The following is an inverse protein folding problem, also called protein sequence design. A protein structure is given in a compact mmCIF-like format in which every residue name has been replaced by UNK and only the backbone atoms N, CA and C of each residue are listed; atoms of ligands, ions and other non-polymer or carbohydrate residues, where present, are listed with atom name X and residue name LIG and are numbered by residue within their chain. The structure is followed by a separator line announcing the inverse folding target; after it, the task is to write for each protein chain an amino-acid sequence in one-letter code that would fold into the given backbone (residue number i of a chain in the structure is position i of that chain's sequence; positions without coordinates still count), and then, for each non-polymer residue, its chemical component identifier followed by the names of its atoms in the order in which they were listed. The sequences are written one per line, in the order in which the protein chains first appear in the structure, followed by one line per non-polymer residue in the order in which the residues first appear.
data_IF_341342927917
#
_entry.id   IF_341342927917
#
_cell.length_a   1.000
_cell.length_b   1.000
_cell.length_c   1.000
_cell.angle_alpha   90.00
_cell.angle_beta   90.00
_cell.angle_gamma   90.00
#
_symmetry.space_group_name_H-M   'P 1'
#
loop_
_entity.id
_entity.type
_entity.pdbx_description
1 polymer ?
#
# COMPACT_ATOMS: atom_id res chain seq x y z
N UNK A 1 69.66 -34.99 -50.61
CA UNK A 1 69.81 -33.96 -49.79
C UNK A 1 68.09 -33.83 -49.34
N UNK A 2 68.16 -34.01 -47.62
CA UNK A 2 66.57 -34.30 -47.16
C UNK A 2 66.47 -33.19 -46.45
N UNK A 3 65.26 -32.34 -47.15
CA UNK A 3 64.86 -31.27 -46.82
C UNK A 3 63.48 -31.66 -45.36
N UNK A 4 63.88 -31.43 -44.23
CA UNK A 4 62.85 -31.71 -43.04
C UNK A 4 62.10 -30.23 -42.58
N UNK A 5 60.29 -30.88 -43.19
CA UNK A 5 59.21 -29.56 -42.62
C UNK A 5 59.28 -29.83 -41.37
N UNK A 6 59.61 -28.63 -40.69
CA UNK A 6 59.29 -28.92 -39.13
C UNK A 6 57.92 -28.01 -39.04
N UNK A 7 56.79 -28.70 -38.35
CA UNK A 7 55.50 -28.02 -39.02
C UNK A 7 54.88 -27.08 -37.40
N UNK A 8 55.18 -25.92 -37.28
CA UNK A 8 54.20 -25.65 -35.90
C UNK A 8 53.48 -25.30 -35.64
N UNK A 9 52.74 -25.96 -34.72
CA UNK A 9 51.35 -26.31 -34.39
C UNK A 9 51.49 -25.30 -33.57
N UNK A 10 50.45 -23.75 -33.98
CA UNK A 10 49.72 -22.68 -32.87
C UNK A 10 48.70 -23.44 -32.17
N UNK A 11 48.66 -23.65 -30.76
CA UNK A 11 47.51 -24.25 -30.18
C UNK A 11 46.72 -22.73 -29.87
N UNK A 12 45.68 -22.46 -30.37
CA UNK A 12 45.46 -21.11 -29.96
C UNK A 12 44.04 -22.03 -28.70
N UNK A 13 44.69 -21.30 -27.80
CA UNK A 13 43.57 -21.41 -26.72
C UNK A 13 42.45 -20.27 -26.67
N UNK A 14 41.51 -20.80 -27.45
CA UNK A 14 40.08 -19.81 -27.50
C UNK A 14 39.50 -19.87 -25.40
N UNK A 15 40.46 -18.95 -24.73
CA UNK A 15 39.11 -18.55 -23.56
C UNK A 15 38.07 -18.17 -23.86
N UNK A 16 37.05 -19.26 -24.02
CA UNK A 16 36.04 -18.90 -23.89
C UNK A 16 35.51 -18.04 -22.29
N UNK A 17 35.61 -17.07 -22.26
CA UNK A 17 34.37 -15.91 -20.72
C UNK A 17 33.41 -16.28 -21.19
N UNK A 18 33.02 -17.40 -20.17
CA UNK A 18 31.82 -17.73 -19.54
C UNK A 18 31.38 -16.47 -19.10
N UNK A 19 30.61 -15.79 -20.28
CA UNK A 19 29.57 -14.70 -19.91
C UNK A 19 28.77 -15.22 -18.92
N UNK A 20 28.65 -15.01 -17.65
CA UNK A 20 27.77 -15.82 -16.86
C UNK A 20 26.48 -15.30 -17.23
N UNK A 21 25.72 -16.21 -17.33
CA UNK A 21 24.31 -15.44 -18.03
C UNK A 21 23.86 -14.99 -17.05
N UNK A 22 23.34 -13.77 -16.39
CA UNK A 22 22.41 -12.74 -15.58
C UNK A 22 21.28 -13.73 -15.33
N UNK A 23 20.83 -13.76 -14.52
CA UNK A 23 19.70 -15.18 -14.17
C UNK A 23 18.51 -13.93 -13.51
N UNK A 24 17.27 -13.92 -14.34
CA UNK A 24 16.60 -13.12 -14.14
C UNK A 24 15.62 -14.10 -12.97
N UNK A 25 15.19 -12.86 -11.92
CA UNK A 25 14.38 -13.11 -10.91
C UNK A 25 13.06 -12.25 -10.97
N UNK A 26 11.84 -12.91 -10.98
CA UNK A 26 10.49 -12.17 -11.14
C UNK A 26 9.58 -11.24 -10.04
N UNK A 27 9.66 -10.70 -9.78
CA UNK A 27 8.96 -9.72 -8.46
C UNK A 27 7.70 -9.38 -9.30
N UNK A 28 6.65 -9.97 -8.43
CA UNK A 28 5.13 -9.67 -8.98
C UNK A 28 4.51 -8.54 -8.40
N UNK A 29 3.97 -7.39 -8.73
CA UNK A 29 3.09 -6.60 -8.75
C UNK A 29 1.97 -6.44 -8.77
N UNK A 30 0.54 -5.89 -7.49
CA UNK A 30 -0.69 -6.09 -8.17
C UNK A 30 -1.34 -4.93 -7.74
N UNK A 31 -2.08 -3.98 -7.84
CA UNK A 31 -2.43 -3.40 -8.03
C UNK A 31 -3.93 -2.53 -8.90
N UNK A 32 -4.62 -1.73 -8.49
CA UNK A 32 -6.11 -1.34 -9.43
C UNK A 32 -5.28 -0.55 -10.77
N UNK A 33 -4.44 -0.76 -11.68
CA UNK A 33 -3.97 0.19 -12.79
C UNK A 33 -4.77 0.76 -13.56
N UNK A 34 -6.47 0.01 -13.12
CA UNK A 34 -7.19 0.86 -14.18
C UNK A 34 -8.57 1.30 -13.16
N UNK A 35 -9.41 1.93 -13.69
CA UNK A 35 -11.25 2.02 -12.95
C UNK A 35 -10.38 3.92 -11.79
N UNK A 36 -11.53 4.04 -11.09
CA UNK A 36 -11.73 5.12 -10.30
C UNK A 36 -10.68 5.50 -9.77
N UNK A 37 -9.69 4.56 -8.62
CA UNK A 37 -8.42 4.60 -8.19
C UNK A 37 -7.33 4.44 -8.90
N UNK A 38 -7.47 4.33 -10.11
CA UNK A 38 -6.04 3.74 -10.53
C UNK A 38 -5.07 5.04 -10.78
N UNK A 39 -5.18 6.00 -9.93
CA UNK A 39 -4.07 7.15 -9.41
C UNK A 39 -2.93 6.44 -8.49
N UNK A 40 -3.83 5.48 -7.67
CA UNK A 40 -3.29 5.27 -6.24
C UNK A 40 -2.27 3.44 -6.96
N UNK A 41 -3.24 3.09 -7.86
CA UNK A 41 -2.42 1.54 -8.31
C UNK A 41 -1.22 2.03 -9.14
N UNK A 42 -1.42 3.02 -9.97
CA UNK A 42 -0.03 3.60 -11.26
C UNK A 42 1.03 4.17 -10.02
N UNK A 43 0.89 4.90 -8.66
CA UNK A 43 1.61 5.51 -7.53
C UNK A 43 2.38 4.01 -7.28
N UNK A 44 1.65 2.91 -6.33
CA UNK A 44 2.15 2.20 -6.20
C UNK A 44 2.97 0.74 -7.51
N UNK A 45 2.92 1.13 -8.05
CA UNK A 45 3.70 0.21 -9.42
C UNK A 45 4.64 1.24 -9.86
N UNK A 46 4.95 2.67 -9.41
CA UNK A 46 5.94 3.38 -10.04
C UNK A 46 6.92 3.44 -9.19
N UNK A 47 6.30 3.06 -7.55
CA UNK A 47 7.14 2.93 -6.03
C UNK A 47 8.28 1.08 -6.76
N UNK A 48 7.48 0.43 -7.18
CA UNK A 48 8.05 -0.65 -7.78
C UNK A 48 9.14 -0.83 -8.41
N UNK A 49 8.60 -0.06 -9.38
CA UNK A 49 9.69 -0.08 -10.40
C UNK A 49 10.97 1.02 -10.23
N UNK A 50 10.83 1.69 -9.56
CA UNK A 50 12.07 2.76 -8.85
C UNK A 50 12.89 1.96 -8.20
N UNK A 51 12.17 0.84 -7.23
CA UNK A 51 12.82 0.11 -6.12
C UNK A 51 13.42 -1.10 -7.22
N UNK A 52 13.16 -1.66 -8.12
CA UNK A 52 13.71 -2.67 -9.22
C UNK A 52 14.79 -2.43 -9.92
N UNK A 53 14.76 -0.93 -10.13
CA UNK A 53 15.64 0.11 -11.40
C UNK A 53 17.08 0.41 -10.25
N UNK A 54 16.50 0.27 -9.11
CA UNK A 54 17.55 0.71 -7.94
C UNK A 54 18.53 -0.23 -7.72
N UNK A 55 17.62 -1.67 -7.68
CA UNK A 55 18.27 -2.90 -7.03
C UNK A 55 19.34 -3.26 -8.27
N UNK A 56 18.71 -3.27 -9.36
CA UNK A 56 19.67 -3.60 -10.64
C UNK A 56 20.56 -3.11 -11.03
N UNK A 57 21.07 -1.55 -11.03
CA UNK A 57 21.62 -1.06 -10.96
C UNK A 57 23.02 -1.36 -9.60
N UNK A 58 22.61 -1.93 -8.75
CA UNK A 58 23.29 -2.15 -7.87
C UNK A 58 24.26 -3.49 -8.24
N UNK A 59 23.91 -4.34 -9.26
CA UNK A 59 24.51 -5.95 -10.34
C UNK A 59 24.89 -6.37 -9.17
N UNK A 60 23.73 -7.05 -7.93
CA UNK A 60 23.41 -7.87 -6.99
C UNK A 60 24.01 -9.26 -7.35
N UNK A 61 24.76 -10.21 -6.59
CA UNK A 61 25.11 -11.17 -6.75
C UNK A 61 24.28 -12.27 -5.41
N UNK A 62 23.42 -13.12 -5.62
CA UNK A 62 22.73 -13.94 -4.75
C UNK A 62 22.91 -14.96 -5.09
N UNK A 63 23.14 -16.25 -4.23
CA UNK A 63 23.18 -17.67 -4.62
C UNK A 63 24.90 -17.55 -5.66
N UNK A 64 25.70 -16.58 -5.42
CA UNK A 64 27.21 -17.33 -6.38
C UNK A 64 26.67 -16.78 -8.00
N UNK A 65 25.30 -15.76 -8.13
CA UNK A 65 25.11 -15.48 -9.79
C UNK A 65 24.68 -14.27 -9.51
N UNK A 66 24.78 -13.22 -10.26
CA UNK A 66 24.20 -11.64 -10.91
C UNK A 66 22.87 -12.01 -10.70
N UNK A 67 22.21 -11.55 -10.59
CA UNK A 67 20.92 -11.38 -10.27
C UNK A 67 19.98 -9.80 -11.15
N UNK A 68 19.58 -10.34 -12.10
CA UNK A 68 18.19 -9.26 -12.81
C UNK A 68 16.78 -9.37 -12.29
N UNK A 69 16.46 -8.38 -11.38
CA UNK A 69 14.92 -8.62 -11.17
C UNK A 69 14.13 -8.26 -12.26
N UNK A 70 13.07 -8.43 -12.35
CA UNK A 70 12.68 -8.31 -13.42
C UNK A 70 10.76 -8.20 -12.81
N UNK A 71 9.79 -6.76 -12.64
CA UNK A 71 8.76 -6.35 -12.82
C UNK A 71 7.63 -6.63 -13.23
N UNK A 72 6.19 -7.88 -12.31
CA UNK A 72 5.71 -8.21 -13.29
C UNK A 72 4.51 -7.33 -12.93
N UNK A 73 3.78 -6.75 -13.95
CA UNK A 73 2.61 -6.04 -12.78
C UNK A 73 1.32 -6.39 -13.54
N UNK A 74 0.15 -6.86 -12.90
CA UNK A 74 -1.28 -7.00 -13.06
C UNK A 74 -2.06 -6.11 -12.62
N UNK A 75 -3.13 -5.78 -13.33
CA UNK A 75 -4.33 -5.12 -12.91
C UNK A 75 -5.19 -6.39 -11.93
N UNK A 76 -5.50 -5.33 -11.25
CA UNK A 76 -7.14 -5.89 -10.57
C UNK A 76 -8.12 -5.27 -10.24
N UNK A 77 -7.78 -3.91 -10.90
CA UNK A 77 -9.21 -3.20 -11.11
C UNK A 77 -10.07 -2.89 -9.51
N UNK A 78 -9.45 -3.28 -8.70
CA UNK A 78 -9.95 -3.27 -7.54
C UNK A 78 -11.07 -4.16 -7.10
N UNK A 79 -10.81 -5.36 -7.99
CA UNK A 79 -11.92 -5.95 -8.08
C UNK A 79 -11.50 -7.34 -7.71
N UNK A 80 -12.50 -8.23 -6.15
CA UNK A 80 -11.92 -9.32 -5.81
C UNK A 80 -11.24 -10.65 -6.78
N UNK A 81 -12.52 -10.52 -7.84
CA UNK A 81 -12.02 -11.91 -8.70
C UNK A 81 -11.11 -11.96 -9.85
N UNK A 82 -10.72 -10.47 -10.11
CA UNK A 82 -10.26 -9.84 -10.89
C UNK A 82 -8.38 -9.99 -9.67
N UNK A 83 -8.58 -9.50 -8.74
CA UNK A 83 -7.03 -10.14 -7.89
C UNK A 83 -6.46 -11.60 -7.49
N UNK A 84 -7.76 -12.35 -7.36
CA UNK A 84 -7.40 -13.65 -8.10
C UNK A 84 -7.30 -14.51 -9.01
N UNK A 85 -7.44 -13.96 -9.79
CA UNK A 85 -7.24 -14.14 -10.93
C UNK A 85 -5.62 -13.44 -11.57
N UNK A 86 -5.20 -12.22 -10.92
CA UNK A 86 -3.91 -11.24 -11.00
C UNK A 86 -2.91 -12.37 -10.21
N UNK A 87 -3.20 -12.92 -9.09
CA UNK A 87 -2.34 -13.76 -8.52
C UNK A 87 -2.01 -14.76 -9.09
N UNK A 88 -3.40 -15.51 -9.52
CA UNK A 88 -2.63 -16.99 -10.27
C UNK A 88 -1.82 -16.59 -11.24
N UNK A 89 -2.04 -15.69 -12.02
CA UNK A 89 -0.94 -15.72 -13.50
C UNK A 89 0.43 -15.09 -12.68
N UNK A 90 0.81 -14.63 -11.10
CA UNK A 90 1.80 -14.35 -10.73
C UNK A 90 2.43 -15.88 -10.40
N UNK A 91 1.83 -16.42 -9.84
CA UNK A 91 2.04 -17.90 -9.01
C UNK A 91 2.39 -19.06 -10.21
N UNK A 92 1.73 -18.78 -11.44
CA UNK A 92 2.03 -19.61 -13.36
C UNK A 92 3.43 -19.08 -13.52
N UNK A 93 3.57 -17.66 -13.32
CA UNK A 93 4.72 -17.55 -13.53
C UNK A 93 6.13 -17.52 -13.07
N UNK A 94 5.62 -18.17 -11.80
CA UNK A 94 6.95 -18.75 -10.96
C UNK A 94 7.34 -17.41 -10.28
N UNK A 95 6.95 -15.83 -9.56
CA UNK A 95 7.58 -14.96 -9.00
C UNK A 95 8.02 -15.12 -7.72
N UNK A 96 9.14 -15.13 -7.77
CA UNK A 96 10.04 -15.08 -6.32
C UNK A 96 9.70 -14.45 -5.31
N UNK A 97 7.97 -13.48 -5.22
CA UNK A 97 7.45 -12.87 -4.13
C UNK A 97 6.77 -11.82 -4.93
N UNK A 98 6.12 -10.83 -4.00
CA UNK A 98 4.86 -10.43 -4.45
C UNK A 98 4.43 -9.23 -3.87
N UNK A 99 4.57 -7.88 -4.51
CA UNK A 99 4.82 -6.58 -3.65
C UNK A 99 3.41 -5.97 -3.76
N UNK A 100 2.24 -5.95 -3.47
CA UNK A 100 1.08 -5.85 -3.54
C UNK A 100 -0.41 -7.02 -2.55
N UNK A 101 -1.12 -6.95 -2.52
CA UNK A 101 -2.35 -6.04 -3.80
C UNK A 101 -2.47 -4.72 -2.69
N UNK A 102 -2.81 -3.56 -3.64
CA UNK A 102 -3.46 -2.43 -3.02
C UNK A 102 -4.49 -2.54 -2.20
N UNK A 103 -5.58 -2.86 -2.23
CA UNK A 103 -6.90 -3.31 -1.68
C UNK A 103 -7.21 -4.73 -0.60
N UNK A 104 -7.85 -4.46 0.53
CA UNK A 104 -8.12 -5.50 1.15
C UNK A 104 -8.36 -6.36 0.92
N UNK A 105 -9.89 -5.48 -0.36
CA UNK A 105 -10.73 -6.89 -0.60
C UNK A 105 -10.22 -7.98 -1.83
N UNK A 106 -9.24 -7.16 -2.13
CA UNK A 106 -7.99 -7.86 -3.43
C UNK A 106 -6.76 -8.85 -2.55
N UNK A 107 -6.31 -7.95 -1.74
CA UNK A 107 -5.22 -8.90 -0.84
C UNK A 107 -5.28 -9.84 -0.49
N UNK A 108 -6.79 -10.23 0.44
CA UNK A 108 -7.26 -11.11 1.46
C UNK A 108 -7.56 -12.70 0.58
N UNK A 109 -8.02 -12.44 -0.21
CA UNK A 109 -8.40 -13.84 -0.82
C UNK A 109 -7.49 -14.37 -2.08
N UNK A 110 -6.07 -13.12 -2.53
CA UNK A 110 -5.03 -13.42 -2.76
C UNK A 110 -3.47 -14.21 -2.09
N UNK A 111 -4.23 -13.65 -1.06
CA UNK A 111 -2.90 -14.19 -0.31
C UNK A 111 -2.78 -15.83 0.15
N UNK A 112 -4.00 -16.53 -0.18
CA UNK A 112 -4.30 -18.16 0.14
C UNK A 112 -3.79 -18.45 -1.08
N UNK A 113 -3.84 -18.14 -2.63
CA UNK A 113 -3.11 -18.79 -3.33
C UNK A 113 -1.26 -18.51 -3.35
N UNK A 114 -1.17 -17.21 -3.36
CA UNK A 114 0.73 -16.89 -2.88
C UNK A 114 0.77 -17.96 -1.32
N UNK A 115 -0.04 -18.31 -0.63
CA UNK A 115 0.43 -19.14 1.12
C UNK A 115 0.45 -20.76 0.45
N UNK A 116 -0.51 -20.92 -0.84
CA UNK A 116 -0.88 -22.31 -1.07
C UNK A 116 0.93 -22.86 -1.92
N UNK A 117 1.18 -21.72 -3.10
CA UNK A 117 2.45 -21.52 -3.92
C UNK A 117 3.65 -21.54 -2.86
N UNK A 118 3.47 -20.86 -1.89
CA UNK A 118 5.17 -20.97 -1.09
C UNK A 118 5.60 -19.72 -1.34
N UNK A 119 4.53 -18.58 -1.68
CA UNK A 119 5.36 -16.84 -2.05
C UNK A 119 4.62 -16.57 -1.28
N UNK A 120 6.36 -15.29 -0.63
CA UNK A 120 5.81 -13.88 0.18
C UNK A 120 5.19 -13.31 -0.40
N UNK A 121 4.04 -12.82 0.36
CA UNK A 121 3.31 -11.51 0.07
C UNK A 121 3.43 -10.54 0.73
N UNK A 122 4.05 -9.24 0.55
CA UNK A 122 3.98 -7.96 1.49
C UNK A 122 3.13 -6.86 0.68
N UNK A 123 2.02 -6.85 1.26
CA UNK A 123 1.13 -5.27 1.20
C UNK A 123 1.05 -3.96 1.34
N UNK A 124 1.97 -3.45 0.49
CA UNK A 124 2.06 -1.68 1.37
C UNK A 124 1.31 -0.71 1.43
N UNK A 125 -0.12 -1.34 1.30
CA UNK A 125 -1.15 -0.44 1.57
C UNK A 125 -2.61 -1.53 2.20
N UNK A 126 -3.11 -2.61 1.81
CA UNK A 126 -4.01 -3.48 2.54
C UNK A 126 -3.90 -3.45 4.02
N UNK A 127 -4.95 -2.29 4.70
CA UNK A 127 -4.78 -2.33 6.29
C UNK A 127 -5.88 -3.17 7.02
N UNK A 128 -7.20 -4.03 6.41
CA UNK A 128 -7.68 -4.75 7.11
C UNK A 128 -7.09 -6.08 7.69
N UNK A 129 -7.64 -6.03 9.00
CA UNK A 129 -6.82 -7.24 9.80
C UNK A 129 -6.49 -8.53 9.81
N UNK A 130 -7.93 -8.68 8.55
CA UNK A 130 -8.08 -10.57 8.38
C UNK A 130 -7.43 -10.64 7.45
N UNK A 131 -6.44 -10.07 6.74
CA UNK A 131 -5.37 -10.24 5.78
C UNK A 131 -4.29 -11.03 7.02
N UNK A 132 -3.57 -10.87 7.76
CA UNK A 132 -2.65 -11.49 8.51
C UNK A 132 -3.08 -12.38 9.46
N UNK A 133 -4.29 -11.83 9.85
CA UNK A 133 -5.25 -12.95 11.09
C UNK A 133 -5.13 -14.43 10.25
N UNK A 134 -5.53 -14.57 9.05
CA UNK A 134 -5.61 -15.62 8.96
C UNK A 134 -4.09 -16.89 8.72
N UNK A 135 -3.44 -15.83 9.41
CA UNK A 135 -1.93 -17.30 9.88
C UNK A 135 -1.60 -17.86 8.85
N UNK A 136 -1.36 -17.28 7.77
CA UNK A 136 -0.39 -17.38 6.78
C UNK A 136 1.31 -16.93 6.87
N UNK A 137 2.28 -17.70 6.94
CA UNK A 137 3.37 -17.50 7.08
C UNK A 137 4.07 -16.26 6.38
N UNK A 138 3.13 -16.50 5.04
CA UNK A 138 3.54 -15.71 3.60
C UNK A 138 2.96 -14.44 3.58
N UNK A 139 2.45 -13.55 4.34
CA UNK A 139 1.80 -12.76 4.53
C UNK A 139 2.39 -11.90 5.14
N UNK A 140 2.70 -10.71 5.04
CA UNK A 140 3.29 -9.58 5.67
C UNK A 140 2.58 -8.04 5.23
N UNK A 141 2.55 -7.05 5.89
CA UNK A 141 1.89 -5.81 5.90
C UNK A 141 3.21 -4.87 6.08
N UNK A 142 3.69 -3.55 5.50
CA UNK A 142 4.16 -2.72 5.96
C UNK A 142 3.58 -1.56 6.19
N UNK A 143 2.52 -1.51 6.60
CA UNK A 143 1.48 -0.06 7.08
C UNK A 143 0.92 -0.85 8.29
N UNK A 144 0.29 0.43 8.94
CA UNK A 144 -0.90 0.17 9.78
C UNK A 144 -1.86 -0.63 9.49
N UNK A 145 -2.38 -1.12 10.84
CA UNK A 145 -3.97 -1.89 10.04
C UNK A 145 -5.10 -1.23 10.84
N UNK A 146 -6.34 -1.39 10.24
CA UNK A 146 -7.39 -1.05 10.56
C UNK A 146 -7.57 -0.51 12.05
N UNK A 147 -7.29 -1.71 12.99
CA UNK A 147 -7.47 -1.42 14.37
C UNK A 147 -6.54 -0.22 15.09
N UNK A 148 -5.50 0.42 14.52
CA UNK A 148 -4.45 1.24 14.72
C UNK A 148 -5.27 2.65 14.11
N UNK A 149 -5.21 2.27 12.64
CA UNK A 149 -5.84 3.82 11.89
C UNK A 149 -7.21 4.49 12.22
N UNK A 150 -8.38 2.70 12.31
CA UNK A 150 -9.98 3.67 12.63
C UNK A 150 -9.97 3.30 14.42
N UNK A 151 -8.96 2.93 15.03
CA UNK A 151 -9.10 3.05 16.48
C UNK A 151 -8.40 4.29 16.93
N UNK A 152 -7.16 4.62 16.27
CA UNK A 152 -6.82 5.92 16.81
C UNK A 152 -7.64 7.74 16.26
N UNK A 153 -8.24 7.38 14.82
CA UNK A 153 -9.75 8.18 14.77
C UNK A 153 -10.51 8.07 15.12
N UNK A 154 -11.18 7.30 15.62
CA UNK A 154 -12.34 7.15 16.57
C UNK A 154 -11.88 7.63 17.60
N UNK A 155 -10.88 7.61 18.79
CA UNK A 155 -10.36 8.38 19.96
C UNK A 155 -10.45 9.87 19.49
N UNK A 156 -9.36 10.26 18.21
CA UNK A 156 -9.59 11.44 17.99
C UNK A 156 -10.96 12.12 17.54
N UNK A 157 -11.67 11.59 17.12
CA UNK A 157 -13.06 12.34 16.69
C UNK A 157 -13.76 12.31 18.26
N UNK A 158 -13.60 11.70 19.36
CA UNK A 158 -14.13 11.85 20.50
C UNK A 158 -13.52 12.86 21.25
N UNK A 159 -12.65 13.03 21.45
CA UNK A 159 -11.10 13.49 23.07
C UNK A 159 -11.25 14.67 22.08
N UNK A 160 -10.53 14.84 21.31
CA UNK A 160 -10.05 15.86 20.18
C UNK A 160 -10.83 16.96 19.64
N UNK A 161 -11.73 16.74 18.22
CA UNK A 161 -12.63 16.77 17.16
C UNK A 161 -14.13 17.43 18.74
N UNK A 162 -14.02 16.52 19.59
CA UNK A 162 -15.08 16.44 20.43
C UNK A 162 -16.63 16.54 19.90
N UNK A 163 -16.54 15.71 19.07
CA UNK A 163 -17.99 15.53 18.19
C UNK A 163 -19.09 14.61 19.31
N UNK A 164 -19.36 15.47 18.93
CA UNK A 164 -20.91 14.44 19.65
C UNK A 164 -22.12 13.63 19.25
N UNK A 165 -22.24 14.01 17.95
CA UNK A 165 -23.01 13.02 17.03
C UNK A 165 -22.61 12.43 15.59
N UNK A 166 -22.29 11.50 15.57
CA UNK A 166 -20.92 11.06 14.68
C UNK A 166 -21.91 9.96 13.80
N UNK A 167 -21.69 10.29 12.63
CA UNK A 167 -22.66 9.16 11.54
C UNK A 167 -21.58 8.33 10.88
N UNK A 168 -21.61 7.12 10.85
CA UNK A 168 -20.69 6.20 9.67
C UNK A 168 -21.42 5.71 8.33
N UNK A 169 -20.58 5.98 7.13
CA UNK A 169 -20.62 5.42 5.89
C UNK A 169 -19.69 4.51 5.98
N UNK A 170 -19.96 2.95 5.26
CA UNK A 170 -18.54 2.40 4.73
C UNK A 170 -19.50 2.07 2.94
N UNK A 171 -18.33 1.87 2.62
CA UNK A 171 -18.70 1.22 1.06
C UNK A 171 -18.49 -0.23 0.92
N UNK A 172 -18.85 -0.99 1.37
CA UNK A 172 -19.18 -2.57 1.40
C UNK A 172 -17.66 -2.90 1.55
N UNK A 173 -17.04 -2.22 1.05
CA UNK A 173 -15.43 -3.31 0.28
C UNK A 173 -15.04 -4.01 1.83
N UNK A 174 -13.96 -4.67 1.73
CA UNK A 174 -12.92 -5.58 2.97
C UNK A 174 -12.58 -4.33 3.64
N UNK A 175 -12.03 -3.00 2.90
CA UNK A 175 -11.53 -2.09 3.58
C UNK A 175 -12.58 -1.47 4.05
N UNK A 176 -13.48 -0.75 3.80
CA UNK A 176 -14.32 0.28 4.10
C UNK A 176 -15.33 0.14 5.12
N UNK A 177 -15.87 -1.80 5.30
CA UNK A 177 -16.23 -1.87 6.29
C UNK A 177 -15.62 -2.00 7.55
N UNK A 178 -13.78 -2.44 7.22
CA UNK A 178 -13.40 -2.54 8.24
C UNK A 178 -12.76 -1.75 9.12
N UNK A 179 -12.28 -0.96 8.59
CA UNK A 179 -11.98 0.55 9.06
C UNK A 179 -12.92 1.20 9.38
N UNK A 180 -14.18 1.45 9.15
CA UNK A 180 -15.43 1.43 10.08
C UNK A 180 -15.99 1.43 10.97
N UNK A 181 -15.89 -0.54 11.05
CA UNK A 181 -15.93 -1.20 12.39
C UNK A 181 -14.85 -0.96 13.16
N UNK A 182 -13.27 -0.74 13.27
CA UNK A 182 -12.45 -0.39 14.02
C UNK A 182 -13.22 1.38 14.32
N UNK A 183 -13.08 1.70 14.01
CA UNK A 183 -13.51 3.44 13.95
C UNK A 183 -14.73 3.42 15.16
N UNK A 184 -16.11 2.82 14.66
CA UNK A 184 -17.08 2.21 15.86
C UNK A 184 -16.91 1.84 16.90
N UNK A 185 -15.81 0.98 16.95
CA UNK A 185 -15.35 0.15 18.23
C UNK A 185 -14.77 1.40 19.48
N UNK A 186 -14.16 2.34 18.58
CA UNK A 186 -13.70 2.99 19.33
C UNK A 186 -13.70 4.11 19.79
N UNK A 187 -14.42 4.87 18.84
CA UNK A 187 -15.66 5.86 18.85
C UNK A 187 -16.51 5.50 20.87
N UNK A 188 -17.29 4.62 20.44
CA UNK A 188 -17.52 3.80 21.86
C UNK A 188 -17.04 3.61 22.58
N UNK A 189 -15.74 2.45 22.91
CA UNK A 189 -14.59 2.84 23.59
C UNK A 189 -14.43 4.17 24.34
N UNK A 190 -14.37 4.83 23.69
CA UNK A 190 -14.30 6.74 24.22
C UNK A 190 -15.37 7.29 24.87
N UNK A 191 -16.49 6.52 24.83
CA UNK A 191 -17.92 7.03 25.04
C UNK A 191 -18.50 8.44 24.40
N UNK A 192 -18.03 8.15 23.44
CA UNK A 192 -18.73 9.03 21.99
C UNK A 192 -20.00 8.35 21.58
N UNK A 193 -21.11 9.19 21.00
CA UNK A 193 -22.74 8.62 20.61
C UNK A 193 -22.32 8.61 18.93
N UNK A 194 -22.50 7.64 18.70
CA UNK A 194 -22.69 6.86 16.87
C UNK A 194 -24.65 6.99 16.53
N UNK A 195 -25.06 8.45 16.18
CA UNK A 195 -26.23 8.55 15.71
C UNK A 195 -27.02 7.96 14.63
N UNK A 196 -26.28 7.17 13.57
CA UNK A 196 -26.61 6.10 12.70
C UNK A 196 -25.13 5.91 11.71
N UNK A 197 -25.47 4.40 11.41
CA UNK A 197 -24.42 3.76 10.38
C UNK A 197 -25.26 3.36 9.09
N UNK A 198 -24.98 3.89 8.11
CA UNK A 198 -25.32 3.33 6.96
C UNK A 198 -24.13 3.03 6.17
N UNK A 199 -24.64 2.61 4.59
CA UNK A 199 -23.32 1.70 3.53
C UNK A 199 -24.16 2.36 1.81
N UNK A 200 -22.99 2.30 1.62
CA UNK A 200 -22.97 2.47 0.00
C UNK A 200 -22.32 1.55 -0.71
N UNK A 201 -21.69 1.50 -1.81
CA UNK A 201 -20.95 0.79 -2.91
C UNK A 201 -19.46 1.85 -3.25
N UNK A 202 -18.51 1.11 -3.52
CA UNK A 202 -17.10 1.71 -4.37
C UNK A 202 -17.44 1.97 -5.49
N UNK A 203 -18.62 1.98 -6.06
CA UNK A 203 -18.92 2.44 -7.59
C UNK A 203 -20.21 2.99 -7.73
N UNK A 204 -20.58 4.03 -6.46
CA UNK A 204 -21.75 4.40 -6.33
C UNK A 204 -21.44 6.08 -6.58
N UNK A 205 -22.20 6.81 -7.26
CA UNK A 205 -22.21 8.28 -7.22
C UNK A 205 -23.44 9.11 -7.07
N UNK A 206 -24.49 8.35 -6.41
CA UNK A 206 -25.57 9.17 -6.18
C UNK A 206 -25.60 8.41 -4.24
N UNK A 207 -25.31 9.38 -3.17
CA UNK A 207 -25.63 9.15 -1.93
C UNK A 207 -26.58 9.94 -1.45
N UNK A 208 -27.72 10.78 -2.07
CA UNK A 208 -29.05 11.27 -1.69
C UNK A 208 -29.52 10.30 -0.42
N UNK A 209 -30.07 9.45 -0.87
CA UNK A 209 -31.15 8.84 -0.01
C UNK A 209 -30.21 8.20 1.10
N UNK A 210 -28.66 8.02 1.45
CA UNK A 210 -27.82 7.73 2.54
C UNK A 210 -27.93 9.07 3.51
N UNK A 211 -27.48 10.25 2.43
CA UNK A 211 -26.71 11.23 3.17
C UNK A 211 -28.70 12.36 3.88
N UNK A 212 -29.60 11.78 3.09
CA UNK A 212 -31.17 12.54 3.45
C UNK A 212 -31.17 11.34 5.19
N UNK A 213 -31.28 10.59 5.14
CA UNK A 213 -31.46 9.72 6.45
C UNK A 213 -30.63 9.79 6.96
N UNK A 214 -29.26 10.12 7.20
CA UNK A 214 -27.93 10.88 8.31
C UNK A 214 -28.55 12.05 8.56
N UNK A 215 -29.19 13.20 7.68
CA UNK A 215 -28.99 14.56 8.04
C UNK A 215 -30.15 14.81 9.03
N UNK A 216 -31.40 13.79 8.76
CA UNK A 216 -32.12 13.87 9.93
C UNK A 216 -31.91 14.08 11.23
N UNK A 217 -30.81 12.64 11.45
CA UNK A 217 -29.78 12.70 13.08
C UNK A 217 -28.88 13.94 13.29
N UNK A 218 -28.88 14.95 12.46
CA UNK A 218 -28.18 16.19 12.79
C UNK A 218 -26.27 15.80 13.30
N UNK A 219 -25.65 15.30 11.95
CA UNK A 219 -24.30 14.31 12.78
C UNK A 219 -23.46 15.84 12.61
N UNK A 220 -22.58 16.18 13.67
CA UNK A 220 -21.65 16.62 13.46
C UNK A 220 -20.34 16.36 13.02
N UNK A 221 -20.47 15.05 13.07
CA UNK A 221 -19.38 14.69 12.28
C UNK A 221 -19.36 13.33 11.24
N UNK A 222 -19.43 13.00 10.43
CA UNK A 222 -19.46 11.96 9.39
C UNK A 222 -18.46 11.28 9.42
N UNK A 223 -17.69 10.13 9.42
CA UNK A 223 -16.89 9.08 8.67
C UNK A 223 -17.34 8.17 8.05
N UNK A 224 -16.79 8.15 6.82
CA UNK A 224 -16.35 7.40 5.72
C UNK A 224 -15.46 6.44 5.99
N UNK A 225 -15.67 5.12 5.39
CA UNK A 225 -14.91 4.08 5.21
C UNK A 225 -15.10 4.11 4.06
N UNK A 226 -13.92 3.84 3.13
CA UNK A 226 -13.78 3.76 1.51
C UNK A 226 -12.62 4.29 1.52
N UNK A 227 -12.91 4.92 -0.60
CA UNK A 227 -12.24 5.38 -1.56
C UNK A 227 -12.03 6.85 -1.49
N UNK A 228 -11.27 7.86 -2.27
CA UNK A 228 -11.60 9.17 -2.31
C UNK A 228 -12.30 9.45 -2.99
N UNK A 229 -12.25 8.81 -4.56
CA UNK A 229 -13.45 8.59 -5.70
C UNK A 229 -15.07 8.06 -5.33
N UNK A 230 -15.39 8.09 -4.34
CA UNK A 230 -16.06 8.11 -3.48
C UNK A 230 -16.82 9.17 -2.47
N UNK A 231 -15.34 9.40 -1.92
CA UNK A 231 -15.76 10.61 -0.85
C UNK A 231 -15.61 12.43 -1.86
N UNK A 232 -15.12 11.89 -2.43
CA UNK A 232 -15.06 13.73 -3.44
C UNK A 232 -16.97 13.87 -3.34
N UNK A 233 -17.13 13.06 -4.74
CA UNK A 233 -18.84 13.54 -4.92
C UNK A 233 -19.52 13.47 -3.88
N UNK A 234 -19.38 11.91 -2.34
CA UNK A 234 -20.43 12.37 -1.01
C UNK A 234 -19.82 13.53 -0.56
N UNK A 235 -19.02 14.73 -0.48
CA UNK A 235 -18.78 15.58 0.06
C UNK A 235 -19.59 16.97 -0.80
N UNK A 236 -19.59 16.54 -2.33
CA UNK A 236 -20.25 17.58 -3.04
C UNK A 236 -21.66 17.48 -2.29
N UNK A 237 -22.85 16.22 -2.48
CA UNK A 237 -23.59 16.17 -1.72
C UNK A 237 -24.03 16.31 -0.47
N UNK A 238 -23.22 16.23 0.35
CA UNK A 238 -23.70 16.39 1.56
C UNK A 238 -23.66 18.56 1.87
N UNK A 239 -22.84 19.16 1.05
CA UNK A 239 -22.80 20.33 0.73
C UNK A 239 -24.08 20.96 -0.09
N UNK A 240 -24.63 20.15 -0.93
CA UNK A 240 -25.83 20.32 -1.90
C UNK A 240 -26.96 20.11 -0.82
N UNK A 241 -26.70 19.56 0.41
CA UNK A 241 -27.82 18.98 1.14
C UNK A 241 -27.69 19.94 2.35
N UNK A 242 -27.23 20.89 2.60
CA UNK A 242 -26.28 21.62 3.41
C UNK A 242 -26.28 20.88 4.96
N UNK A 243 -25.32 19.63 4.96
CA UNK A 243 -24.81 19.07 5.93
C UNK A 243 -23.51 19.31 6.24
N UNK A 244 -23.67 20.32 7.37
CA UNK A 244 -22.00 20.97 7.88
C UNK A 244 -21.78 20.62 8.49
N UNK A 245 -21.26 18.91 8.74
CA UNK A 245 -20.62 18.30 9.34
C UNK A 245 -19.04 18.07 9.45
N UNK A 246 -18.30 18.04 10.10
CA UNK A 246 -17.02 17.08 9.64
C UNK A 246 -16.86 15.79 9.07
N UNK A 247 -15.93 15.94 8.00
CA UNK A 247 -15.70 14.38 7.56
C UNK A 247 -14.38 13.94 7.70
N UNK A 248 -14.33 12.62 8.09
CA UNK A 248 -13.62 12.11 8.88
C UNK A 248 -13.09 10.52 7.75
N UNK A 249 -12.23 10.15 7.58
CA UNK A 249 -11.76 8.57 7.17
C UNK A 249 -10.35 8.34 7.60
N UNK A 250 -9.76 7.04 6.56
CA UNK A 250 -8.67 6.39 6.63
C UNK A 250 -7.78 6.62 5.43
N UNK A 251 -6.96 5.79 5.46
CA UNK A 251 -5.87 6.32 4.43
C UNK A 251 -6.20 6.32 2.94
N UNK A 252 -7.45 5.93 2.52
CA UNK A 252 -8.19 5.78 1.45
C UNK A 252 -8.91 6.69 0.76
N UNK A 253 -8.87 7.75 1.91
CA UNK A 253 -9.34 9.51 1.71
C UNK A 253 -8.27 10.47 1.39
N UNK A 254 -6.99 9.70 2.13
CA UNK A 254 -5.94 10.88 2.40
C UNK A 254 -5.33 11.31 1.38
N UNK A 255 -5.59 11.37 0.20
CA UNK A 255 -5.05 11.71 -1.21
C UNK A 255 -4.97 13.06 -1.60
N UNK A 256 -4.31 13.71 -2.78
CA UNK A 256 -4.22 15.03 -2.89
C UNK A 256 -5.45 14.72 -4.20
N UNK A 257 -5.98 13.77 -4.62
CA UNK A 257 -6.84 13.50 -5.60
C UNK A 257 -8.33 14.17 -4.66
N UNK A 258 -8.62 13.85 -3.41
CA UNK A 258 -9.82 13.86 -2.62
C UNK A 258 -10.18 15.39 -2.64
N UNK A 259 -9.05 16.38 -2.88
CA UNK A 259 -9.37 17.97 -2.93
C UNK A 259 -10.06 18.38 -4.43
N UNK A 260 -9.49 17.37 -5.87
CA UNK A 260 -9.97 18.08 -7.06
C UNK A 260 -11.70 16.89 -7.36
N UNK A 261 -11.47 15.94 -6.57
CA UNK A 261 -12.49 15.05 -6.47
C UNK A 261 -13.61 16.34 -5.83
N UNK A 262 -13.65 16.49 -4.53
CA UNK A 262 -14.57 17.63 -3.99
C UNK A 262 -14.81 19.01 -4.57
N UNK A 263 -13.59 19.51 -4.79
CA UNK A 263 -13.67 21.24 -5.58
C UNK A 263 -14.05 21.88 -4.53
N UNK A 264 -14.94 22.72 -4.57
CA UNK A 264 -15.71 24.14 -3.47
C UNK A 264 -16.57 23.16 -2.63
N UNK A 265 -16.76 22.23 -2.52
CA UNK A 265 -17.61 21.54 -1.49
C UNK A 265 -16.54 21.42 -0.01
N UNK A 266 -15.08 21.14 -0.18
CA UNK A 266 -14.47 21.02 0.42
C UNK A 266 -13.46 22.23 1.32
N UNK A 267 -14.04 23.27 2.64
CA UNK A 267 -13.58 23.79 3.19
C UNK A 267 -12.42 23.69 3.80
N UNK A 268 -11.75 24.62 3.86
CA UNK A 268 -10.26 24.45 5.01
C UNK A 268 -10.78 23.40 6.20
N UNK A 269 -10.13 22.57 6.78
CA UNK A 269 -9.90 21.90 8.13
C UNK A 269 -11.27 20.95 8.31
N UNK A 270 -12.24 21.05 7.31
CA UNK A 270 -13.83 20.28 7.49
C UNK A 270 -13.17 18.75 6.94
N UNK A 271 -12.18 18.44 6.30
CA UNK A 271 -11.86 17.08 6.37
C UNK A 271 -10.59 16.72 7.49
N UNK A 272 -10.68 15.69 8.01
CA UNK A 272 -9.58 14.89 8.76
C UNK A 272 -9.68 13.49 8.14
N UNK A 273 -8.13 13.21 7.69
CA UNK A 273 -7.83 12.34 7.51
C UNK A 273 -6.71 11.09 7.73
N UNK A 274 -6.35 10.34 7.87
CA UNK A 274 -5.02 9.77 8.18
C UNK A 274 -4.46 8.38 7.70
N UNK A 275 -3.45 8.95 7.59
CA UNK A 275 -1.96 7.79 6.39
C UNK A 275 -1.24 7.01 7.31
N UNK A 276 -1.80 5.25 6.53
CA UNK A 276 -1.50 4.28 7.51
C UNK A 276 0.22 3.92 7.60
N UNK A 277 0.98 5.32 7.71
CA UNK A 277 1.83 5.29 7.85
C UNK A 277 2.33 6.60 8.15
N UNK A 278 3.81 6.18 9.19
CA UNK A 278 4.54 8.00 9.29
C UNK A 278 5.89 8.12 9.63
N UNK A 279 6.38 9.27 9.28
CA UNK A 279 7.77 9.45 8.51
C UNK A 279 8.04 10.95 9.67
N UNK A 280 9.39 10.79 10.83
CA UNK A 280 9.83 11.80 11.51
C UNK A 280 10.80 11.96 11.47
N UNK A 281 11.77 12.70 12.43
CA UNK A 281 13.31 12.91 12.60
C UNK A 281 13.73 12.33 11.35
N UNK A 282 15.00 11.71 11.42
CA UNK A 282 15.77 11.01 10.37
C UNK A 282 15.75 10.60 9.33
N UNK A 283 14.00 10.00 8.74
CA UNK A 283 13.56 9.32 7.45
C UNK A 283 12.72 10.57 7.13
N UNK A 284 12.94 11.81 7.24
CA UNK A 284 11.97 12.95 7.00
C UNK A 284 12.90 13.05 6.11
N UNK A 285 14.34 13.42 5.72
CA UNK A 285 14.90 13.99 4.79
C UNK A 285 14.87 12.35 3.85
N UNK A 286 15.57 11.43 4.07
CA UNK A 286 14.95 10.43 3.23
C UNK A 286 13.90 10.33 2.46
N UNK A 287 12.34 10.81 3.28
CA UNK A 287 11.07 10.55 2.51
C UNK A 287 11.22 11.87 1.48
N UNK A 288 12.05 13.18 1.88
CA UNK A 288 11.67 13.99 0.90
C UNK A 288 12.27 13.86 -0.67
N UNK A 289 13.60 13.06 -0.14
CA UNK A 289 14.42 12.29 -1.38
C UNK A 289 13.93 11.38 -1.97
N UNK A 290 13.38 10.78 -1.50
CA UNK A 290 12.63 9.60 -2.30
C UNK A 290 10.93 10.85 -3.10
N UNK A 291 10.32 11.33 -2.66
CA UNK A 291 9.73 12.08 -3.42
C UNK A 291 9.99 13.20 -4.65
N UNK A 292 11.42 13.57 -4.28
CA UNK A 292 11.81 14.64 -5.59
C UNK A 292 12.47 13.42 -6.50
N UNK A 293 12.97 12.64 -5.98
CA UNK A 293 13.34 11.23 -7.14
C UNK A 293 12.64 10.54 -7.94
N UNK A 294 11.34 10.20 -7.31
CA UNK A 294 9.96 9.76 -8.02
C UNK A 294 8.97 10.29 -8.65
N UNK A 295 9.51 11.98 -8.29
CA UNK A 295 8.51 13.09 -9.47
C UNK A 295 9.31 13.19 -10.74
N UNK A 296 10.76 13.45 -10.41
CA UNK A 296 11.51 13.47 -11.09
C UNK A 296 12.04 12.20 -12.52
N UNK A 297 11.55 11.36 -11.87
CA UNK A 297 11.63 9.84 -12.46
C UNK A 297 10.39 9.58 -13.36
N UNK A 298 8.96 9.77 -12.82
CA UNK A 298 7.27 9.74 -13.20
C UNK A 298 7.01 10.96 -13.79
N UNK A 299 7.40 12.20 -13.74
CA UNK A 299 6.57 13.27 -13.41
C UNK A 299 5.54 13.55 -13.14
N UNK A 300 5.16 12.42 -11.81
CA UNK A 300 4.00 12.27 -10.91
C UNK A 300 4.45 12.51 -9.33
N UNK A 301 3.48 13.15 -8.64
CA UNK A 301 3.42 13.24 -7.51
C UNK A 301 3.50 12.43 -7.04
N UNK A 302 3.95 11.93 -5.63
CA UNK A 302 3.43 10.29 -4.29
C UNK A 302 2.05 11.07 -4.13
N UNK A 303 1.13 9.87 -4.00
CA UNK A 303 -0.06 9.87 -3.81
C UNK A 303 -0.13 9.46 -2.35
N UNK A 304 0.02 8.52 -1.70
CA UNK A 304 0.47 7.68 -0.57
C UNK A 304 1.10 6.70 -0.55
N UNK A 305 1.21 6.09 -1.58
CA UNK A 305 1.55 4.40 -0.92
C UNK A 305 3.05 4.06 -1.83
N UNK A 306 3.33 4.86 -2.75
CA UNK A 306 4.70 4.48 -3.79
C UNK A 306 6.16 4.39 -2.37
N UNK A 307 6.59 5.01 -1.57
CA UNK A 307 7.57 5.04 -0.73
C UNK A 307 7.04 3.69 0.47
N UNK A 308 6.12 3.05 0.58
CA UNK A 308 5.85 2.08 1.08
C UNK A 308 6.08 0.23 0.23
N UNK A 309 5.57 0.97 -0.63
CA UNK A 309 6.01 -0.36 -2.35
C UNK A 309 7.07 -0.19 -2.37
N UNK A 310 8.68 0.71 -2.19
CA UNK A 310 9.22 1.09 -2.76
C UNK A 310 10.03 0.11 -1.50
N UNK A 311 10.16 0.55 -0.19
CA UNK A 311 10.60 -0.21 0.89
C UNK A 311 10.26 -1.50 0.90
N UNK A 312 8.62 -1.89 0.68
CA UNK A 312 8.79 -3.65 0.47
C UNK A 312 9.16 -4.16 -0.36
N UNK A 313 9.61 -4.08 -1.58
CA UNK A 313 10.46 -4.28 -2.41
C UNK A 313 11.82 -4.20 -2.06
N UNK A 314 12.42 -3.34 -1.67
CA UNK A 314 13.86 -3.37 -1.07
C UNK A 314 13.95 -4.49 0.13
N UNK A 315 13.24 -4.57 1.18
CA UNK A 315 13.20 -5.03 2.12
C UNK A 315 13.50 -6.13 1.57
N UNK A 316 12.28 -7.02 0.71
CA UNK A 316 11.70 -8.56 0.33
C UNK A 316 13.57 -8.64 -0.52
N UNK A 317 14.08 -8.03 -1.37
CA UNK A 317 15.00 -8.41 -1.61
C UNK A 317 16.69 -8.36 -0.59
N UNK A 318 16.11 -7.33 -0.37
CA UNK A 318 17.61 -7.26 1.20
C UNK A 318 17.52 -9.07 1.86
N UNK A 319 16.27 -9.05 2.50
CA UNK A 319 15.78 -10.76 2.72
C UNK A 319 16.49 -11.69 1.31
N UNK A 320 16.19 -11.62 0.51
CA UNK A 320 17.23 -12.83 -0.67
C UNK A 320 18.15 -12.86 -0.26
N UNK A 321 19.22 -11.14 0.25
CA UNK A 321 20.34 -11.04 0.06
C UNK A 321 21.25 -11.71 1.02
N UNK A 322 20.52 -11.87 2.29
CA UNK A 322 20.72 -12.23 3.81
C UNK A 322 20.44 -13.90 3.90
N UNK A 323 19.26 -14.24 3.23
CA UNK A 323 19.96 -15.67 2.74
C UNK A 323 20.38 -16.40 1.63
N UNK A 324 21.38 -15.31 1.21
CA UNK A 324 21.88 -15.57 -0.11
C UNK A 324 21.15 -16.72 -1.37
N UNK A 325 20.05 -16.44 -1.30
CA UNK A 325 18.93 -17.56 -2.09
C UNK A 325 17.94 -16.99 -2.26
N UNK A 326 17.21 -17.01 -4.41
CA UNK A 326 16.05 -16.09 -4.71
C UNK A 326 14.79 -16.90 -4.51
N UNK A 327 14.95 -17.88 -3.65
CA UNK A 327 13.88 -19.32 -3.28
C UNK A 327 12.69 -18.83 -2.40
N UNK A 328 11.94 -18.84 -2.59
CA UNK A 328 11.05 -18.20 -1.65
C UNK A 328 10.70 -18.71 -0.51
N UNK A 329 10.54 -19.75 -0.29
CA UNK A 329 11.00 -21.35 1.23
C UNK A 329 12.19 -20.75 1.77
N UNK A 330 13.55 -20.59 0.91
CA UNK A 330 14.43 -20.24 1.72
C UNK A 330 14.58 -18.76 2.74
N UNK A 331 14.33 -18.00 1.56
CA UNK A 331 14.20 -16.94 2.24
C UNK A 331 13.22 -15.92 2.43
N UNK A 332 12.04 -16.84 2.88
CA UNK A 332 11.11 -16.33 3.94
C UNK A 332 11.43 -16.63 5.06
N UNK A 333 12.06 -17.23 6.08
CA UNK A 333 12.60 -17.13 7.28
C UNK A 333 13.59 -15.42 7.43
N UNK A 334 14.25 -15.57 7.02
CA UNK A 334 14.78 -14.17 6.49
C UNK A 334 14.16 -12.74 6.27
N UNK A 335 13.08 -12.57 5.86
CA UNK A 335 12.10 -11.63 5.73
C UNK A 335 11.62 -11.61 6.41
N UNK A 336 10.67 -12.58 7.26
CA UNK A 336 9.77 -12.77 9.08
C UNK A 336 11.20 -12.40 9.92
N UNK A 337 12.04 -12.21 10.14
CA UNK A 337 12.95 -12.06 11.07
C UNK A 337 13.34 -10.08 10.31
N UNK A 338 13.20 -10.09 9.22
CA UNK A 338 14.08 -8.96 8.99
C UNK A 338 14.13 -7.47 9.50
N UNK A 339 15.07 -6.49 9.90
CA UNK A 339 14.97 -5.21 10.00
C UNK A 339 15.41 -4.44 8.88
N UNK A 340 14.98 -3.44 8.22
CA UNK A 340 15.27 -3.30 7.20
C UNK A 340 14.89 -1.60 7.62
N UNK A 341 16.18 -0.68 7.30
CA UNK A 341 16.31 0.88 7.61
C UNK A 341 15.42 1.43 6.14
N UNK A 342 14.10 1.69 6.02
CA UNK A 342 13.87 2.00 4.80
C UNK A 342 13.18 3.76 4.59
N UNK A 343 12.53 4.63 3.74
CA UNK A 343 12.48 5.63 3.92
C UNK A 343 10.92 5.89 5.00
N UNK A 344 10.67 5.25 4.88
CA UNK A 344 8.92 5.26 5.53
C UNK A 344 9.54 4.83 7.24
N UNK A 345 10.83 4.21 7.19
CA UNK A 345 10.66 4.08 8.77
C UNK A 345 11.48 2.70 8.85
N UNK A 346 11.68 1.81 9.94
CA UNK A 346 12.33 0.72 10.35
C UNK A 346 11.06 -0.24 9.92
N UNK A 347 11.47 -1.22 8.84
CA UNK A 347 10.76 -2.60 8.76
C UNK A 347 10.87 -3.59 9.56
N UNK A 348 10.14 -3.58 10.21
CA UNK A 348 10.08 -5.40 10.73
C UNK A 348 8.84 -5.79 10.90
N UNK A 349 8.34 -6.88 11.26
CA UNK A 349 7.35 -7.93 11.44
C UNK A 349 7.17 -8.63 12.54
N UNK A 350 5.71 -8.35 13.26
CA UNK A 350 5.34 -9.01 14.23
C UNK A 350 5.08 -10.48 13.89
N UNK A 351 5.19 -11.54 14.90
CA UNK A 351 4.52 -12.83 14.30
C UNK A 351 3.74 -13.20 13.48
N UNK A 352 3.14 -12.11 13.41
CA UNK A 352 1.43 -12.52 12.26
C UNK A 352 2.03 -11.75 10.98
N UNK A 353 2.85 -11.01 10.68
CA UNK A 353 3.33 -10.50 10.08
C UNK A 353 3.05 -8.84 9.34
N UNK A 354 2.80 -8.60 10.58
CA UNK A 354 2.23 -7.25 10.45
C UNK A 354 3.47 -6.03 10.97
N UNK A 355 3.36 -4.83 10.58
CA UNK A 355 4.55 -4.05 10.95
C UNK A 355 4.69 -3.73 12.30
N UNK A 356 5.66 -3.48 12.90
CA UNK A 356 5.94 -3.60 14.23
C UNK A 356 6.16 -1.97 14.14
N UNK A 357 5.36 -1.41 15.10
CA UNK A 357 5.39 0.17 15.60
C UNK A 357 4.38 1.04 14.66
N UNK A 358 3.85 0.40 13.81
CA UNK A 358 3.34 0.83 13.01
C UNK A 358 2.70 2.11 13.18
N UNK A 359 2.93 3.51 12.44
CA UNK A 359 2.65 4.79 12.71
C UNK A 359 1.28 5.66 12.02
N UNK A 360 0.86 6.17 12.06
CA UNK A 360 -0.26 7.11 11.35
C UNK A 360 0.48 8.41 11.33
N UNK A 361 -0.11 9.00 9.98
CA UNK A 361 -0.19 10.82 9.97
C UNK A 361 -1.23 11.40 9.93
N UNK A 362 -1.79 11.93 10.77
CA UNK A 362 -2.96 12.77 10.31
C UNK A 362 -2.73 13.81 9.82
N UNK A 363 -4.02 14.07 8.60
CA UNK A 363 -4.05 15.07 8.39
C UNK A 363 -5.42 15.75 8.05
N UNK A 364 -5.49 17.01 7.95
CA UNK A 364 -6.25 18.30 7.26
C UNK A 364 -5.64 18.59 5.84
N UNK A 365 -6.93 19.30 5.18
CA UNK A 365 -6.92 20.04 4.06
C UNK A 365 -6.69 21.51 4.10
N UNK A 366 -5.92 22.92 3.91
CA UNK A 366 -5.86 24.14 3.67
C UNK A 366 -5.68 24.20 1.72
N UNK A 367 -6.48 25.18 1.38
CA UNK A 367 -6.04 25.64 -0.21
C UNK A 367 -6.02 24.23 -1.12
N UNK A 368 -6.87 23.40 -0.52
CA UNK A 368 -6.84 22.10 -1.50
C UNK A 368 -5.71 21.41 -1.80
N UNK A 369 -4.73 21.66 -0.44
CA UNK A 369 -3.59 20.42 -0.31
C UNK A 369 -3.90 19.98 1.24
N UNK A 370 -3.21 19.22 1.53
CA UNK A 370 -3.03 17.86 2.97
C UNK A 370 -2.01 18.74 3.72
N UNK A 371 -3.01 19.06 4.75
CA UNK A 371 -1.79 19.72 5.95
C UNK A 371 -1.61 18.91 6.62
N UNK A 372 -0.66 18.71 7.12
CA UNK A 372 0.07 17.79 8.08
C UNK A 372 -0.59 18.29 9.28
N UNK A 373 -1.27 17.13 10.35
CA UNK A 373 -1.54 17.80 11.59
C UNK A 373 -0.44 16.72 12.71
N UNK A 374 -0.61 16.16 12.54
CA UNK A 374 0.92 15.32 13.54
C UNK A 374 1.15 13.55 13.05
N UNK A 375 2.24 13.20 13.59
CA UNK A 375 2.20 11.53 13.50
C UNK A 375 1.86 10.97 14.83
N UNK A 376 0.95 9.93 15.26
CA UNK A 376 0.60 9.18 16.26
C UNK A 376 1.00 7.70 16.00
N UNK A 377 1.64 7.35 16.89
CA UNK A 377 2.27 5.82 17.36
C UNK A 377 1.54 5.09 18.50
#
# INVERSE_FOLDING_TARGET
MNLKLVSFAVAAAFAAGSAGAQTVVKIGHVGPLTGSIAHLGKDNEAGAKLAIEEINAKKLKIGGQEIKFELLSEDDAADPKQGTAAAQKLVDAKVAGVIGHLNSGTTIPASKLYKDAGIPQISPSATNPKYTQQGFKTAFRVVAHDGQLGGNLGKFAVKEVKAKAIAIIDDKTAYGEGVANEFQKAVKAAGGKIVGREYTTDKATDFNAVLTKLKGAKPDLVFFGGMDAVAGPMLRQMKQLGINAKFMGGDGICTAELAKLAGDAMADGQVVCAEAGGVEGPHAKAMDEFKAKFKAKFNMDVQIYAPYVYDATMAMVSAMQKANSTDPKKYLPSLAAIKYEGVTGTISFDPKGDIKNGALTLYTYKGGKRDMMRVVR
#
